data_IF_772522952429
#
_entry.id   IF_772522952429
#
_cell.length_a   1.000
_cell.length_b   1.000
_cell.length_c   1.000
_cell.angle_alpha   90.00
_cell.angle_beta   90.00
_cell.angle_gamma   90.00
#
_symmetry.space_group_name_H-M   'P 1'
#
loop_
_entity.id
_entity.type
_entity.pdbx_description
1 polymer ?
#
# COMPACT_ATOMS: atom_id res chain seq x y z
N UNK A 1 -18.49 19.08 -28.72
CA UNK A 1 -18.11 18.80 -27.91
C UNK A 1 -17.05 18.47 -26.83
N UNK A 2 -15.62 18.40 -27.94
CA UNK A 2 -14.61 18.23 -27.49
C UNK A 2 -13.73 19.75 -26.82
N UNK A 3 -14.52 21.13 -27.39
CA UNK A 3 -14.13 22.59 -27.28
C UNK A 3 -14.66 23.28 -26.06
N UNK A 4 -16.06 21.98 -25.88
CA UNK A 4 -16.80 22.42 -24.30
C UNK A 4 -16.18 22.16 -23.13
N UNK A 5 -15.51 21.18 -23.33
CA UNK A 5 -14.68 20.64 -22.13
C UNK A 5 -13.87 21.14 -21.92
N UNK A 6 -12.89 22.03 -23.03
CA UNK A 6 -11.82 22.58 -22.51
C UNK A 6 -12.19 23.81 -22.00
N UNK A 7 -13.32 24.37 -22.15
CA UNK A 7 -13.30 25.74 -21.47
C UNK A 7 -14.00 25.88 -20.00
N UNK A 8 -14.67 24.68 -19.70
CA UNK A 8 -15.06 24.42 -18.42
C UNK A 8 -13.95 24.22 -17.23
N UNK A 9 -12.66 22.91 -18.34
CA UNK A 9 -11.79 23.06 -17.39
C UNK A 9 -10.58 24.32 -17.23
N UNK A 10 -10.93 25.11 -17.84
CA UNK A 10 -10.04 26.52 -18.27
C UNK A 10 -10.74 27.36 -16.72
N UNK A 11 -11.77 27.58 -16.91
CA UNK A 11 -13.02 27.92 -15.99
C UNK A 11 -12.75 27.23 -14.63
N UNK A 12 -12.85 26.30 -14.36
CA UNK A 12 -12.57 25.69 -13.12
C UNK A 12 -11.23 25.97 -12.28
N UNK A 13 -10.18 25.44 -13.65
CA UNK A 13 -8.98 25.88 -12.90
C UNK A 13 -9.07 27.13 -12.31
N UNK A 14 -9.12 28.24 -13.05
CA UNK A 14 -9.07 30.01 -13.05
C UNK A 14 -10.28 29.92 -11.36
N UNK A 15 -11.03 29.59 -11.50
CA UNK A 15 -11.78 29.58 -10.14
C UNK A 15 -11.25 28.96 -8.75
N UNK A 16 -10.61 27.96 -9.49
CA UNK A 16 -9.67 26.95 -8.11
C UNK A 16 -8.56 28.35 -8.07
N UNK A 17 -7.99 29.15 -8.59
CA UNK A 17 -6.84 29.97 -8.33
C UNK A 17 -6.71 31.47 -7.65
N UNK A 18 -8.43 31.70 -7.86
CA UNK A 18 -8.43 33.17 -6.57
C UNK A 18 -8.73 32.98 -5.38
N UNK A 19 -9.21 31.81 -4.67
CA UNK A 19 -9.56 31.00 -3.44
C UNK A 19 -7.99 30.72 -2.92
N UNK A 20 -7.18 31.36 -2.42
CA UNK A 20 -5.58 31.17 -1.74
C UNK A 20 -5.65 30.69 -0.40
N UNK A 21 -5.99 29.37 -0.46
CA UNK A 21 -5.00 28.18 0.29
C UNK A 21 -4.12 27.37 -0.54
N UNK A 22 -2.83 27.38 0.63
CA UNK A 22 -1.54 26.42 -0.60
C UNK A 22 -2.26 25.32 -1.38
N UNK A 23 -3.19 24.54 -0.61
CA UNK A 23 -3.78 23.36 -1.25
C UNK A 23 -3.94 23.66 -2.99
N UNK A 24 -4.57 24.59 -3.10
CA UNK A 24 -5.60 25.00 -4.57
C UNK A 24 -4.55 25.22 -5.54
N UNK A 25 -2.89 25.72 -5.10
CA UNK A 25 -1.99 26.31 -5.91
C UNK A 25 -1.55 24.45 -5.91
N UNK A 26 -1.13 23.57 -5.07
CA UNK A 26 -0.76 22.31 -5.51
C UNK A 26 -1.52 21.37 -6.39
N UNK A 27 -2.76 21.28 -5.60
CA UNK A 27 -3.96 21.10 -6.66
C UNK A 27 -3.55 21.79 -8.15
N UNK A 28 -3.36 22.59 -8.19
CA UNK A 28 -4.10 23.47 -9.68
C UNK A 28 -2.27 22.73 -10.21
N UNK A 29 -0.90 22.55 -9.53
CA UNK A 29 -0.10 22.20 -9.98
C UNK A 29 -0.16 20.72 -10.60
N UNK A 30 -0.43 20.57 -9.70
CA UNK A 30 -0.52 18.27 -9.86
C UNK A 30 -1.63 18.59 -11.24
N UNK A 31 -2.51 18.91 -11.73
CA UNK A 31 -3.67 19.34 -12.23
C UNK A 31 -2.76 19.53 -14.11
N UNK A 32 -2.56 20.37 -13.86
CA UNK A 32 -1.38 21.07 -15.05
C UNK A 32 -0.26 20.15 -15.31
N UNK A 33 0.28 19.54 -14.53
CA UNK A 33 1.32 18.56 -14.42
C UNK A 33 0.64 16.78 -15.44
N UNK A 34 -0.62 17.00 -14.79
CA UNK A 34 -1.03 15.51 -14.95
C UNK A 34 -1.76 15.83 -16.61
N UNK A 35 -2.32 17.61 -16.98
CA UNK A 35 -2.95 17.71 -18.41
C UNK A 35 -1.09 17.40 -19.48
N UNK A 36 -0.61 17.80 -18.91
CA UNK A 36 0.44 17.74 -19.77
C UNK A 36 1.07 16.44 -20.19
N UNK A 37 1.15 15.62 -19.04
CA UNK A 37 1.65 13.86 -18.80
C UNK A 37 0.34 12.98 -19.43
N UNK A 38 -0.76 13.42 -19.37
CA UNK A 38 -1.72 12.34 -19.95
C UNK A 38 -1.71 11.14 -20.82
N UNK A 39 -1.19 12.12 -22.04
CA UNK A 39 -0.94 11.22 -23.37
C UNK A 39 0.41 9.93 -22.93
N UNK A 40 1.29 10.18 -22.14
CA UNK A 40 2.07 9.31 -21.82
C UNK A 40 1.83 8.26 -20.74
N UNK A 41 1.22 8.61 -20.31
CA UNK A 41 0.44 8.03 -18.87
C UNK A 41 -0.13 7.24 -19.18
N UNK A 42 -1.30 7.05 -20.39
CA UNK A 42 -2.17 6.40 -20.76
C UNK A 42 -1.57 5.47 -21.41
N UNK A 43 -0.52 5.70 -22.10
CA UNK A 43 0.06 4.78 -22.87
C UNK A 43 1.07 3.62 -21.40
N UNK A 44 1.64 4.26 -20.63
CA UNK A 44 2.61 3.24 -19.81
C UNK A 44 1.55 2.69 -19.13
N UNK A 45 -0.07 3.20 -18.68
CA UNK A 45 -0.44 2.76 -17.80
C UNK A 45 -1.11 1.34 -18.65
N UNK A 46 -1.52 1.69 -19.91
CA UNK A 46 -1.68 0.19 -20.85
C UNK A 46 -0.66 -0.98 -20.72
N UNK A 47 0.61 -0.35 -20.80
CA UNK A 47 1.88 -1.81 -20.74
C UNK A 47 1.85 -2.19 -19.31
N UNK A 48 1.47 -1.23 -17.98
CA UNK A 48 1.76 -1.59 -16.80
C UNK A 48 0.89 -2.61 -16.51
N UNK A 49 -0.80 -2.44 -17.11
CA UNK A 49 -2.07 -3.06 -16.53
C UNK A 49 -1.75 -4.88 -17.15
N UNK A 50 -0.96 -4.43 -19.20
CA UNK A 50 -0.88 -5.62 -19.91
C UNK A 50 0.42 -6.64 -18.38
N UNK A 51 1.62 -5.99 -18.11
CA UNK A 51 2.60 -6.56 -17.52
C UNK A 51 1.91 -7.06 -15.91
N UNK A 52 0.78 -6.20 -14.75
CA UNK A 52 0.81 -6.94 -14.03
C UNK A 52 -0.28 -8.08 -13.93
N UNK A 53 -0.95 -8.22 -15.42
CA UNK A 53 -1.74 -9.42 -15.74
C UNK A 53 -0.99 -10.29 -15.70
N UNK A 54 -0.14 -10.08 -16.48
CA UNK A 54 1.18 -11.46 -16.77
C UNK A 54 1.38 -12.19 -15.42
N UNK A 55 1.70 -10.85 -14.22
CA UNK A 55 2.11 -11.33 -13.29
C UNK A 55 0.97 -12.23 -12.17
N UNK A 56 0.05 -11.53 -12.51
CA UNK A 56 -1.04 -11.78 -11.90
C UNK A 56 -1.65 -13.55 -12.65
N UNK A 57 -1.57 -14.15 -13.55
CA UNK A 57 -1.65 -15.22 -14.40
C UNK A 57 -0.84 -15.87 -13.84
N UNK A 58 0.41 -15.54 -13.70
CA UNK A 58 1.34 -16.83 -13.58
C UNK A 58 1.35 -16.78 -12.08
N UNK A 59 1.06 -15.99 -10.97
CA UNK A 59 0.75 -16.08 -9.60
C UNK A 59 -0.36 -17.19 -9.25
N UNK A 60 -1.49 -17.31 -10.24
CA UNK A 60 -2.31 -17.83 -10.60
C UNK A 60 -2.21 -19.70 -10.52
N UNK A 61 -1.45 -19.47 -11.72
CA UNK A 61 -1.38 -21.00 -11.77
C UNK A 61 -0.09 -21.57 -11.17
N UNK A 62 0.38 -20.71 -10.21
CA UNK A 62 1.35 -21.52 -8.92
C UNK A 62 0.01 -22.17 -7.83
N UNK A 63 -1.29 -23.57 -8.71
CA UNK A 63 -1.51 -24.55 -7.63
C UNK A 63 -0.18 -25.01 -6.73
N UNK A 64 1.21 -24.71 -6.91
CA UNK A 64 1.78 -25.49 -6.27
C UNK A 64 3.02 -25.10 -6.02
N UNK A 65 3.67 -23.97 -5.07
CA UNK A 65 4.72 -23.68 -4.74
C UNK A 65 5.43 -25.27 -5.28
N UNK A 66 6.40 -24.91 -6.37
CA UNK A 66 7.03 -26.07 -6.63
C UNK A 66 7.44 -26.85 -5.16
N UNK A 67 7.39 -28.28 -5.25
CA UNK A 67 8.27 -29.30 -3.95
C UNK A 67 9.52 -29.42 -4.97
N UNK A 68 10.09 -27.76 -5.18
CA UNK A 68 11.58 -27.81 -5.15
C UNK A 68 12.17 -28.51 -3.87
N UNK A 69 12.68 -29.62 -3.83
CA UNK A 69 13.15 -30.55 -3.04
C UNK A 69 14.46 -30.06 -2.40
N UNK A 70 14.48 -29.99 -1.04
CA UNK A 70 15.50 -29.14 0.10
C UNK A 70 16.24 -29.70 -0.40
N UNK A 71 17.44 -28.52 -0.67
CA UNK A 71 18.99 -28.54 -1.53
C UNK A 71 19.18 -30.05 -1.31
N UNK A 72 19.63 -30.94 -2.35
CA UNK A 72 19.72 -32.26 -1.74
C UNK A 72 21.19 -32.35 -1.56
N UNK A 73 21.57 -32.15 -0.48
CA UNK A 73 22.87 -32.85 0.19
C UNK A 73 22.85 -34.57 -0.29
N UNK A 74 24.04 -34.92 -0.60
CA UNK A 74 24.37 -36.23 -0.65
C UNK A 74 23.90 -37.42 -0.09
N UNK A 75 22.87 -37.71 -0.38
CA UNK A 75 21.89 -39.11 0.08
C UNK A 75 23.25 -39.88 1.11
N UNK A 76 22.40 -39.42 2.23
CA UNK A 76 22.78 -40.46 3.95
C UNK A 76 22.49 -41.59 3.33
N UNK A 77 23.18 -42.41 4.16
CA UNK A 77 22.93 -44.34 3.83
C UNK A 77 22.17 -45.01 4.09
N UNK A 78 21.53 -45.35 3.49
CA UNK A 78 20.12 -46.44 3.74
C UNK A 78 20.02 -46.55 5.45
N UNK A 79 18.63 -46.10 6.07
CA UNK A 79 18.82 -46.59 7.50
C UNK A 79 19.04 -45.00 8.40
N UNK A 80 19.29 -44.22 7.99
CA UNK A 80 18.94 -42.54 8.72
C UNK A 80 17.78 -41.55 8.36
N UNK A 81 16.54 -42.39 8.13
CA UNK A 81 15.56 -41.39 7.93
C UNK A 81 15.06 -40.42 9.07
N UNK A 82 15.21 -41.30 10.18
CA UNK A 82 15.07 -40.56 11.58
C UNK A 82 15.29 -39.29 11.96
N UNK A 83 17.01 -39.37 11.65
CA UNK A 83 18.07 -38.11 11.16
C UNK A 83 17.33 -37.35 10.28
N UNK A 84 16.73 -37.73 9.14
CA UNK A 84 16.53 -36.43 8.55
C UNK A 84 15.53 -35.29 8.92
N UNK A 85 14.30 -36.38 9.66
CA UNK A 85 13.04 -35.96 10.19
C UNK A 85 13.64 -34.83 11.16
N UNK A 86 14.27 -35.32 12.08
CA UNK A 86 14.53 -34.34 13.35
C UNK A 86 15.73 -33.05 12.59
N UNK A 87 16.70 -33.53 11.77
CA UNK A 87 17.68 -32.79 11.20
C UNK A 87 16.84 -31.34 10.30
N UNK A 88 15.38 -31.72 9.60
CA UNK A 88 14.43 -31.11 9.23
C UNK A 88 13.68 -29.88 10.10
N UNK A 89 13.15 -31.16 11.68
CA UNK A 89 12.47 -30.79 12.37
C UNK A 89 13.25 -29.50 12.97
N UNK A 90 14.70 -29.71 13.50
CA UNK A 90 15.59 -28.64 14.09
C UNK A 90 15.46 -27.51 12.92
N UNK A 91 16.14 -27.91 11.45
CA UNK A 91 16.11 -26.65 10.64
C UNK A 91 14.74 -25.75 10.58
N UNK A 92 13.58 -25.82 10.60
CA UNK A 92 12.27 -25.65 10.78
C UNK A 92 11.92 -24.47 11.84
N UNK A 93 13.40 -24.20 12.57
CA UNK A 93 12.86 -23.93 13.87
C UNK A 93 14.21 -23.13 14.63
N UNK A 94 15.24 -23.26 13.49
CA UNK A 94 16.39 -22.38 13.15
C UNK A 94 16.38 -21.59 12.35
N UNK A 95 15.96 -21.48 10.84
CA UNK A 95 15.80 -20.55 10.19
C UNK A 95 14.27 -20.24 9.19
N UNK A 96 13.86 -19.17 8.71
CA UNK A 96 12.70 -18.82 8.33
C UNK A 96 13.17 -19.06 6.45
N UNK A 97 12.57 -20.21 6.06
CA UNK A 97 12.27 -20.32 4.71
C UNK A 97 10.85 -19.72 3.89
N UNK A 98 10.75 -18.17 4.19
CA UNK A 98 9.56 -17.42 3.29
C UNK A 98 10.37 -16.38 2.62
N UNK A 99 9.44 -15.92 2.32
CA UNK A 99 9.92 -14.15 1.15
C UNK A 99 10.64 -13.68 2.31
N UNK A 100 11.40 -13.14 2.62
CA UNK A 100 12.45 -12.23 4.08
C UNK A 100 13.04 -12.90 4.66
N UNK A 101 12.92 -14.11 4.72
CA UNK A 101 12.92 -15.19 5.92
C UNK A 101 14.76 -15.33 6.07
N UNK A 102 14.90 -16.20 7.53
CA UNK A 102 16.40 -15.78 7.93
C UNK A 102 17.47 -16.50 7.63
N UNK A 103 17.04 -17.73 6.49
CA UNK A 103 17.38 -18.67 6.18
C UNK A 103 18.85 -18.05 5.33
N UNK A 104 20.13 -18.47 4.98
CA UNK A 104 20.85 -18.67 3.71
C UNK A 104 20.59 -19.24 2.67
N UNK A 105 21.46 -19.02 1.09
CA UNK A 105 20.92 -19.72 0.24
C UNK A 105 21.62 -21.34 -0.19
N UNK A 106 22.18 -21.41 1.26
CA UNK A 106 22.36 -23.05 1.21
C UNK A 106 21.46 -23.65 2.21
N UNK A 107 20.53 -23.20 2.55
CA UNK A 107 19.15 -23.89 3.29
C UNK A 107 18.09 -23.25 3.14
N UNK A 108 17.58 -22.15 1.97
CA UNK A 108 16.51 -22.15 1.48
C UNK A 108 16.70 -21.43 -0.23
N UNK A 109 15.86 -22.38 -1.32
CA UNK A 109 16.04 -21.75 -2.34
C UNK A 109 15.91 -19.70 -2.31
N UNK A 110 16.59 -19.35 -3.67
CA UNK A 110 16.32 -17.85 -3.89
C UNK A 110 14.70 -17.59 -4.17
N UNK A 111 14.29 -18.79 -5.22
CA UNK A 111 12.84 -18.71 -5.60
C UNK A 111 11.79 -18.40 -4.52
N UNK A 112 11.90 -19.07 -2.99
CA UNK A 112 11.17 -18.96 -1.96
C UNK A 112 11.25 -17.87 -0.82
N UNK A 113 12.93 -17.11 -0.87
CA UNK A 113 12.65 -16.23 -0.24
C UNK A 113 13.15 -14.92 -0.54
N UNK A 114 13.15 -14.91 -1.81
CA UNK A 114 13.15 -13.65 -2.84
C UNK A 114 12.44 -14.14 -4.26
N UNK A 115 11.01 -14.53 -4.11
CA UNK A 115 10.04 -14.86 -4.95
C UNK A 115 9.78 -13.76 -5.91
N UNK A 116 9.69 -14.18 -7.34
CA UNK A 116 9.12 -13.67 -8.10
C UNK A 116 7.55 -13.32 -7.99
N UNK A 117 6.98 -11.69 -8.41
CA UNK A 117 5.68 -11.94 -8.34
C UNK A 117 5.14 -11.34 -7.27
N UNK A 118 3.60 -11.35 -6.64
CA UNK A 118 3.05 -10.71 -5.42
C UNK A 118 3.83 -10.81 -3.83
N UNK A 119 3.92 -12.42 -4.23
CA UNK A 119 4.45 -13.08 -2.83
C UNK A 119 5.63 -12.24 -2.05
N UNK A 120 6.56 -11.54 -3.00
CA UNK A 120 7.59 -10.54 -2.00
C UNK A 120 6.80 -9.23 -1.42
N UNK A 121 5.73 -9.10 -1.46
CA UNK A 121 5.01 -8.47 -0.24
C UNK A 121 4.95 -9.00 0.79
N UNK A 122 4.92 -10.58 1.07
CA UNK A 122 4.66 -10.78 2.25
C UNK A 122 5.91 -11.03 3.40
N UNK A 123 5.91 -10.05 4.26
CA UNK A 123 6.88 -10.23 5.07
C UNK A 123 7.03 -11.58 6.17
N UNK A 124 8.69 -11.44 6.91
CA UNK A 124 9.07 -12.75 7.70
C UNK A 124 7.56 -12.62 8.88
N UNK A 125 6.56 -13.50 9.36
CA UNK A 125 5.78 -13.24 10.42
C UNK A 125 4.47 -13.10 10.63
N UNK A 126 4.46 -12.26 9.36
CA UNK A 126 3.31 -11.86 8.73
C UNK A 126 2.28 -13.19 8.39
N UNK A 127 1.17 -13.77 9.03
CA UNK A 127 -0.13 -14.36 9.19
C UNK A 127 -0.78 -13.92 7.97
N UNK A 128 -1.39 -13.05 7.70
CA UNK A 128 -2.00 -11.96 6.72
C UNK A 128 -2.33 -10.70 6.31
N UNK A 129 -2.58 -9.95 5.21
CA UNK A 129 -2.76 -8.75 4.95
C UNK A 129 -3.04 -7.86 6.65
N UNK A 130 -3.83 -8.43 7.16
CA UNK A 130 -4.81 -7.98 8.45
C UNK A 130 -3.89 -7.69 8.95
N UNK A 131 -2.31 -7.94 9.57
CA UNK A 131 -1.45 -7.61 10.29
C UNK A 131 -0.49 -6.63 9.73
N UNK A 132 -0.88 -5.66 8.50
CA UNK A 132 -0.48 -4.53 8.26
C UNK A 132 -1.63 -3.42 9.14
N UNK A 133 -2.93 -3.77 8.88
CA UNK A 133 -3.81 -3.22 9.78
C UNK A 133 -3.69 -2.81 11.45
N UNK A 134 -2.49 -2.50 11.91
CA UNK A 134 -2.63 -2.56 13.07
C UNK A 134 -1.71 -0.93 13.54
N UNK A 135 -2.13 -0.09 14.98
CA UNK A 135 -1.37 0.93 15.39
C UNK A 135 0.22 0.87 14.66
N UNK A 136 0.75 0.06 14.99
CA UNK A 136 2.30 0.22 14.49
C UNK A 136 2.59 0.56 12.96
N UNK A 137 1.59 -0.07 11.75
CA UNK A 137 1.94 -0.17 10.80
C UNK A 137 1.07 1.14 10.41
N UNK A 138 0.72 2.37 11.25
CA UNK A 138 0.03 3.57 10.73
C UNK A 138 0.99 4.38 10.94
N UNK A 139 0.43 5.74 10.15
CA UNK A 139 0.97 7.18 10.66
C UNK A 139 0.42 7.65 11.93
N UNK A 140 0.90 7.92 12.55
CA UNK A 140 0.94 8.68 13.90
C UNK A 140 -0.07 9.90 13.91
N UNK A 141 -0.49 10.12 12.74
CA UNK A 141 -1.45 11.75 12.34
C UNK A 141 -2.77 11.16 11.70
N UNK A 142 -4.51 11.03 12.48
CA UNK A 142 -5.37 10.82 11.17
C UNK A 142 -5.44 11.61 10.27
N UNK A 143 -6.34 11.51 9.47
CA UNK A 143 -6.31 12.24 7.99
C UNK A 143 -6.66 13.71 8.33
N UNK A 144 -5.86 14.46 7.93
CA UNK A 144 -5.76 15.64 7.98
C UNK A 144 -5.37 16.30 9.41
N UNK A 145 -4.20 15.52 10.15
CA UNK A 145 -3.52 15.78 10.57
C UNK A 145 -2.29 15.83 10.83
N UNK A 146 -1.32 15.88 11.55
CA UNK A 146 0.21 15.72 12.00
C UNK A 146 1.02 17.31 11.59
N UNK A 147 -0.13 18.18 11.17
CA UNK A 147 0.48 19.85 11.10
C UNK A 147 1.67 20.11 10.30
N UNK A 148 1.23 19.66 9.00
CA UNK A 148 2.02 19.62 7.50
C UNK A 148 2.07 21.60 7.47
N UNK A 149 2.68 21.74 6.37
CA UNK A 149 2.87 23.14 6.06
C UNK A 149 2.04 23.68 4.72
N UNK A 150 0.91 22.48 4.52
CA UNK A 150 -0.33 22.57 3.72
C UNK A 150 -1.12 22.03 4.68
N UNK A 151 -2.20 22.93 4.67
CA UNK A 151 -3.59 22.60 5.55
C UNK A 151 -4.16 21.48 4.66
N UNK A 152 -5.26 20.65 5.40
CA UNK A 152 -5.32 19.54 5.16
C UNK A 152 -7.16 19.90 4.57
N UNK A 153 -7.63 19.41 3.50
CA UNK A 153 -9.13 19.11 3.05
C UNK A 153 -9.62 17.89 2.13
N UNK A 154 -10.59 17.79 2.55
CA UNK A 154 -11.31 17.13 1.69
C UNK A 154 -10.49 15.88 0.54
N UNK A 155 -10.41 14.45 0.89
CA UNK A 155 -9.48 13.90 0.05
C UNK A 155 -8.01 13.43 0.27
N UNK A 156 -7.74 13.89 1.28
CA UNK A 156 -6.34 13.64 1.89
C UNK A 156 -6.16 11.93 2.04
N UNK A 157 -7.18 11.67 2.62
CA UNK A 157 -6.81 9.98 2.80
C UNK A 157 -7.01 9.32 1.67
N UNK A 158 -6.87 9.66 0.58
CA UNK A 158 -6.21 8.98 -0.53
C UNK A 158 -4.38 9.38 -0.52
N UNK A 159 -4.23 10.70 -0.03
CA UNK A 159 -2.21 10.17 0.00
C UNK A 159 -2.40 9.80 1.19
N UNK A 160 -2.74 9.41 2.00
CA UNK A 160 -3.01 9.35 3.47
C UNK A 160 -2.82 7.44 3.78
N UNK A 161 -3.26 6.92 2.82
CA UNK A 161 -3.97 5.51 2.71
C UNK A 161 -2.55 5.01 1.30
N UNK A 162 -2.00 6.29 0.38
CA UNK A 162 -0.89 5.65 -0.23
C UNK A 162 0.52 5.94 0.58
N UNK A 163 0.68 6.96 1.21
CA UNK A 163 1.79 6.59 1.94
C UNK A 163 2.32 5.56 2.96
N UNK A 164 0.78 5.47 3.44
CA UNK A 164 1.01 4.51 4.66
C UNK A 164 1.05 2.48 3.99
N UNK A 165 0.76 2.66 2.28
CA UNK A 165 0.91 1.15 1.83
C UNK A 165 2.42 1.30 1.57
N UNK A 166 2.82 2.19 0.96
CA UNK A 166 4.17 2.34 0.86
C UNK A 166 5.07 1.70 1.87
N UNK A 167 4.99 2.47 2.69
CA UNK A 167 5.64 2.27 3.90
C UNK A 167 5.89 1.16 4.40
N UNK A 168 4.47 0.28 4.44
CA UNK A 168 3.96 -0.91 5.23
C UNK A 168 4.98 -2.00 3.90
N UNK A 169 5.06 -1.68 2.52
CA UNK A 169 5.52 -2.66 1.42
C UNK A 169 7.07 -2.27 1.11
N UNK A 170 7.07 -1.42 1.13
CA UNK A 170 9.12 -0.64 0.95
C UNK A 170 9.87 -0.85 2.27
N UNK A 171 9.50 -0.43 3.61
CA UNK A 171 10.46 0.65 4.34
C UNK A 171 10.57 -1.13 5.20
N UNK A 172 11.49 -0.91 5.51
CA UNK A 172 12.38 -2.01 6.68
C UNK A 172 12.96 -1.56 8.22
N UNK A 173 12.13 -1.55 8.72
CA UNK A 173 12.34 -1.20 10.13
C UNK A 173 13.71 -2.10 11.17
N UNK A 174 14.40 -1.29 11.01
CA UNK A 174 16.08 -2.39 12.38
C UNK A 174 15.63 -1.68 13.25
N UNK A 175 15.37 -1.66 14.50
CA UNK A 175 14.92 -0.70 16.07
C UNK A 175 16.55 -1.03 16.42
N UNK A 176 17.81 -2.30 16.28
CA UNK A 176 18.55 -2.60 16.66
C UNK A 176 20.08 -2.04 16.09
N UNK A 177 19.69 -1.25 14.89
CA UNK A 177 20.36 -1.21 13.66
C UNK A 177 21.07 0.18 14.30
N UNK A 178 22.00 1.12 14.51
CA UNK A 178 22.42 2.36 15.06
C UNK A 178 22.50 3.62 13.80
N UNK A 179 21.74 4.34 13.94
CA UNK A 179 21.20 4.92 12.38
C UNK A 179 22.56 6.15 12.42
N UNK A 180 22.92 6.57 11.38
CA UNK A 180 24.27 7.40 10.99
C UNK A 180 24.24 8.64 11.58
N UNK A 181 22.82 9.33 12.08
CA UNK A 181 22.65 10.35 12.82
C UNK A 181 21.10 10.21 13.96
N UNK A 182 20.98 10.70 15.30
CA UNK A 182 20.59 10.61 16.58
C UNK A 182 19.32 11.30 16.33
N UNK A 183 17.97 11.11 16.34
CA UNK A 183 17.02 11.91 16.44
C UNK A 183 16.79 12.07 18.05
N UNK A 184 17.06 11.36 18.91
CA UNK A 184 16.92 11.87 20.29
C UNK A 184 18.18 12.30 20.67
N UNK A 185 19.00 12.67 20.16
CA UNK A 185 20.79 13.91 20.11
C UNK A 185 19.61 15.03 20.99
N UNK A 186 20.27 15.55 22.01
CA UNK A 186 20.40 16.86 22.30
C UNK A 186 20.75 17.42 21.93
N UNK A 187 22.09 17.46 20.78
CA UNK A 187 22.39 18.98 20.23
C UNK A 187 21.31 19.22 19.43
N UNK A 188 21.57 19.73 18.65
CA UNK A 188 20.33 21.17 17.66
C UNK A 188 21.04 20.60 16.43
N UNK A 189 22.35 20.93 16.25
CA UNK A 189 22.79 20.68 15.25
C UNK A 189 22.91 18.84 14.72
N UNK A 190 23.19 18.25 15.18
CA UNK A 190 23.31 16.44 15.06
C UNK A 190 21.49 16.08 14.93
N UNK A 191 20.60 16.97 15.28
CA UNK A 191 19.01 16.67 15.28
C UNK A 191 18.71 17.13 14.66
N UNK A 192 19.49 18.44 13.37
CA UNK A 192 18.77 18.87 12.33
C UNK A 192 19.26 17.60 11.39
N UNK A 193 20.80 17.08 11.37
CA UNK A 193 21.03 16.28 10.39
C UNK A 193 20.34 14.95 10.44
N UNK A 194 19.95 14.52 11.87
CA UNK A 194 18.78 13.34 12.32
C UNK A 194 17.90 13.56 11.17
N UNK A 195 17.26 14.45 11.34
CA UNK A 195 16.05 15.49 10.46
C UNK A 195 16.11 15.30 9.09
N UNK A 196 17.06 15.84 9.05
CA UNK A 196 17.19 15.72 7.29
C UNK A 196 17.72 14.08 6.32
N UNK A 197 18.40 13.30 7.13
CA UNK A 197 18.67 11.92 6.89
C UNK A 197 17.40 11.36 6.64
N UNK A 198 17.08 11.21 7.96
CA UNK A 198 15.54 10.44 7.67
C UNK A 198 13.99 11.05 6.81
N UNK A 199 14.17 12.11 6.48
CA UNK A 199 13.49 12.82 5.27
C UNK A 199 13.62 12.21 3.98
N UNK A 200 14.85 12.04 3.80
CA UNK A 200 15.88 11.29 2.50
C UNK A 200 15.08 9.92 2.69
N UNK A 201 15.05 9.38 3.90
CA UNK A 201 14.50 7.97 3.62
C UNK A 201 12.86 7.67 3.61
N UNK A 202 12.62 8.82 4.02
CA UNK A 202 10.68 9.15 3.89
C UNK A 202 10.37 8.90 2.11
N UNK A 203 11.71 10.03 1.51
CA UNK A 203 11.66 10.21 0.35
C UNK A 203 11.92 8.78 -0.67
N UNK A 204 12.84 8.20 -0.74
CA UNK A 204 12.79 7.16 -0.84
C UNK A 204 11.26 6.22 -1.13
N UNK A 205 11.26 6.03 0.06
CA UNK A 205 9.99 4.72 0.57
C UNK A 205 8.78 6.39 -0.50
N UNK A 206 8.64 6.88 -0.43
CA UNK A 206 7.21 7.68 -1.32
C UNK A 206 7.81 7.55 -2.51
N UNK A 207 9.05 7.48 -3.22
CA UNK A 207 9.35 7.79 -4.43
C UNK A 207 9.39 6.09 -4.83
N UNK A 208 8.93 4.84 -4.11
CA UNK A 208 8.74 3.62 -4.49
C UNK A 208 10.12 2.76 -4.45
N UNK A 209 11.20 3.17 -3.67
CA UNK A 209 12.32 2.75 -3.46
C UNK A 209 12.16 1.86 -2.09
N UNK A 210 12.99 0.99 -1.84
CA UNK A 210 13.38 0.10 -0.40
C UNK A 210 14.20 0.81 0.09
N UNK A 211 13.72 0.64 1.46
CA UNK A 211 14.78 1.52 2.79
C UNK A 211 14.41 0.95 3.65
N UNK A 212 15.75 0.78 3.93
CA UNK A 212 15.87 0.42 5.51
C UNK A 212 15.80 1.66 6.41
N UNK A 213 15.23 1.75 7.17
CA UNK A 213 15.18 2.59 8.47
C UNK A 213 15.65 2.23 9.95
N UNK A 214 16.89 2.53 10.48
CA UNK A 214 17.55 2.01 11.39
C UNK A 214 17.44 2.94 12.81
N UNK A 215 17.44 2.03 13.42
CA UNK A 215 16.97 2.77 14.75
C UNK A 215 15.34 2.94 15.70
N UNK A 216 14.60 2.69 14.15
CA UNK A 216 13.34 2.85 14.88
C UNK A 216 12.79 1.60 14.52
N UNK A 217 11.33 1.34 15.20
CA UNK A 217 10.65 -0.39 15.50
C UNK A 217 9.50 -0.09 14.06
N UNK A 218 9.04 1.24 13.81
CA UNK A 218 7.83 1.47 12.80
C UNK A 218 7.45 2.33 12.26
N UNK A 219 6.40 2.79 11.24
CA UNK A 219 6.00 3.48 11.13
C UNK A 219 5.49 4.67 11.86
N UNK A 220 4.68 4.48 13.05
CA UNK A 220 4.54 4.95 13.86
C UNK A 220 5.41 5.65 14.69
N UNK A 221 6.34 4.85 14.80
CA UNK A 221 7.46 5.41 15.53
C UNK A 221 7.71 6.90 14.77
N UNK A 222 8.23 6.16 13.76
CA UNK A 222 9.04 7.53 12.60
C UNK A 222 7.75 8.76 12.73
N UNK A 223 6.32 8.61 12.57
CA UNK A 223 5.45 9.48 12.33
C UNK A 223 5.16 10.23 13.58
N UNK A 224 6.04 9.48 15.03
CA UNK A 224 5.61 10.16 16.24
C UNK A 224 6.72 11.69 16.24
N UNK A 225 7.69 11.74 15.71
CA UNK A 225 8.73 12.42 15.79
C UNK A 225 8.36 13.91 15.48
N UNK A 226 8.42 15.11 15.71
CA UNK A 226 8.29 16.44 15.64
C UNK A 226 9.11 16.79 14.32
N UNK A 227 8.79 17.78 13.19
CA UNK A 227 9.07 17.55 12.10
C UNK A 227 9.52 16.59 11.01
N UNK A 228 9.32 15.28 11.28
CA UNK A 228 9.04 14.27 10.52
C UNK A 228 7.85 14.32 10.62
N UNK A 229 6.47 14.00 11.23
CA UNK A 229 5.03 14.06 11.51
C UNK A 229 4.92 15.28 10.62
N UNK A 230 5.41 16.24 10.66
CA UNK A 230 4.74 17.80 9.46
C UNK A 230 5.74 17.48 8.11
N UNK A 231 6.11 16.78 7.59
CA UNK A 231 7.01 16.43 6.88
C UNK A 231 6.30 15.12 6.10
N UNK A 232 5.82 14.22 7.01
CA UNK A 232 5.30 13.10 6.04
C UNK A 232 3.83 13.79 5.70
N UNK A 233 3.17 14.70 6.30
CA UNK A 233 1.77 15.14 6.04
C UNK A 233 1.89 16.46 4.80
N UNK A 234 2.85 16.66 4.44
CA UNK A 234 3.05 17.53 3.70
C UNK A 234 3.31 16.04 2.13
N UNK A 235 4.30 15.24 2.97
CA UNK A 235 4.10 13.54 1.34
C UNK A 235 2.96 13.37 1.27
N UNK A 236 2.17 13.55 2.17
CA UNK A 236 0.53 13.10 1.72
C UNK A 236 -0.15 13.93 0.99
N UNK A 237 0.07 15.05 1.42
CA UNK A 237 -1.15 16.04 0.73
C UNK A 237 -0.20 16.28 -1.15
N UNK A 238 1.03 16.32 -0.91
CA UNK A 238 1.52 16.08 -2.39
C UNK A 238 1.05 14.35 -2.89
N UNK A 239 1.08 13.23 -3.04
CA UNK A 239 0.38 11.95 -2.76
C UNK A 239 -1.10 12.15 -3.07
N UNK A 240 -2.08 12.86 -2.24
CA UNK A 240 -3.42 13.17 -2.61
C UNK A 240 -3.71 13.92 -3.89
N UNK A 241 -2.66 15.03 -3.97
CA UNK A 241 -2.91 16.13 -5.13
C UNK A 241 -2.40 15.64 -6.05
N UNK A 242 -1.35 14.64 -6.53
CA UNK A 242 -1.26 13.84 -7.87
C UNK A 242 -2.00 12.57 -8.49
N UNK A 243 -3.26 12.49 -7.49
CA UNK A 243 -3.83 11.09 -7.44
C UNK A 243 -5.24 12.03 -8.01
N UNK A 244 -6.39 12.96 -6.85
CA UNK A 244 -7.21 13.09 -6.94
C UNK A 244 -6.93 14.46 -8.17
N UNK A 245 -6.40 15.17 -8.63
CA UNK A 245 -6.23 15.85 -9.77
C UNK A 245 -5.71 15.28 -10.57
N UNK A 246 -6.14 13.43 -11.01
CA UNK A 246 -5.92 12.86 -12.57
C UNK A 246 -7.25 12.71 -12.99
N UNK A 247 -7.42 12.30 -14.35
CA UNK A 247 -8.44 12.07 -14.95
C UNK A 247 -9.15 10.80 -14.39
N UNK A 248 -8.85 9.95 -13.88
CA UNK A 248 -9.36 8.70 -13.14
C UNK A 248 -9.77 9.66 -11.74
N UNK A 249 -9.19 10.53 -10.74
CA UNK A 249 -9.59 10.76 -9.97
C UNK A 249 -10.96 11.56 -9.88
N UNK A 250 -10.52 12.53 -10.26
CA UNK A 250 -11.96 13.47 -11.48
C UNK A 250 -13.01 12.57 -11.83
N UNK A 251 -12.59 11.75 -12.53
CA UNK A 251 -13.70 10.18 -12.88
C UNK A 251 -14.74 10.05 -11.80
N UNK A 252 -13.86 9.22 -10.91
CA UNK A 252 -14.50 8.80 -9.26
C UNK A 252 -15.50 9.97 -8.75
N UNK A 253 -14.89 11.22 -8.65
CA UNK A 253 -15.10 12.17 -7.77
C UNK A 253 -16.72 12.32 -8.31
N UNK A 254 -16.96 12.68 -10.08
CA UNK A 254 -18.09 12.42 -10.22
C UNK A 254 -19.00 11.11 -10.53
N UNK A 255 -18.95 9.92 -9.76
CA UNK A 255 -19.65 9.10 -9.92
C UNK A 255 -20.43 9.49 -8.87
N UNK A 256 -21.72 9.71 -9.07
CA UNK A 256 -22.81 9.69 -7.57
C UNK A 256 -23.91 8.75 -7.46
N UNK A 257 -24.37 7.30 -8.24
CA UNK A 257 -24.85 6.70 -8.48
C UNK A 257 -24.55 5.47 -7.91
N UNK A 258 -25.18 4.38 -7.69
CA UNK A 258 -24.59 2.90 -6.92
C UNK A 258 -24.08 2.22 -8.44
N UNK A 259 -22.90 1.34 -8.33
CA UNK A 259 -22.74 0.33 -8.97
C UNK A 259 -23.96 -0.84 -8.89
N UNK A 260 -23.74 -1.61 -10.55
CA UNK A 260 -24.61 -2.74 -10.38
C UNK A 260 -23.84 -3.72 -10.02
N UNK A 261 -24.76 -4.89 -9.63
CA UNK A 261 -24.30 -5.87 -8.83
C UNK A 261 -23.17 -6.58 -9.56
N UNK A 262 -23.60 -6.61 -11.07
CA UNK A 262 -22.02 -7.46 -11.37
C UNK A 262 -20.86 -6.57 -11.38
N UNK A 263 -20.94 -5.57 -11.63
CA UNK A 263 -19.73 -4.89 -11.22
C UNK A 263 -18.91 -4.37 -9.50
N UNK A 264 -20.09 -4.27 -9.03
CA UNK A 264 -19.94 -4.34 -7.29
C UNK A 264 -19.35 -5.47 -7.24
N UNK A 265 -19.60 -6.58 -7.93
CA UNK A 265 -19.03 -8.49 -7.31
C UNK A 265 -17.56 -8.54 -7.96
N UNK A 266 -17.83 -8.25 -8.88
CA UNK A 266 -16.45 -8.01 -9.86
C UNK A 266 -15.30 -7.18 -9.22
N UNK A 267 -16.02 -5.84 -9.23
CA UNK A 267 -15.19 -5.26 -8.04
C UNK A 267 -14.64 -6.06 -6.21
N UNK A 268 -15.31 -7.04 -5.80
CA UNK A 268 -14.82 -7.46 -4.60
C UNK A 268 -14.00 -8.86 -4.84
N UNK A 269 -14.28 -9.33 -6.00
CA UNK A 269 -13.32 -10.62 -6.48
C UNK A 269 -11.82 -9.78 -6.43
N UNK A 270 -11.80 -8.24 -7.08
CA UNK A 270 -10.73 -8.19 -8.14
C UNK A 270 -9.91 -7.70 -6.77
N UNK A 271 -10.80 -7.15 -5.52
CA UNK A 271 -10.06 -6.95 -4.65
C UNK A 271 -9.77 -8.18 -3.89
N UNK A 272 -10.12 -9.29 -2.87
CA UNK A 272 -10.04 -10.69 -3.14
C UNK A 272 -8.86 -10.98 -3.41
N UNK A 273 -8.92 -11.09 -4.55
CA UNK A 273 -7.22 -11.52 -5.74
C UNK A 273 -6.17 -11.13 -5.02
N UNK A 274 -6.26 -9.31 -4.90
CA UNK A 274 -5.11 -8.56 -4.40
C UNK A 274 -4.56 -9.30 -3.09
N UNK A 275 -5.95 -9.01 -2.17
CA UNK A 275 -5.56 -9.32 -0.64
C UNK A 275 -4.74 -10.87 -0.73
N UNK A 276 -4.72 -11.70 -1.39
CA UNK A 276 -4.83 -13.06 -1.45
C UNK A 276 -3.52 -13.51 -2.02
N UNK A 277 -2.87 -12.01 -3.01
CA UNK A 277 -1.70 -11.66 -3.48
C UNK A 277 -0.87 -11.25 -3.04
N UNK A 278 -1.25 -11.09 -0.99
CA UNK A 278 -0.45 -10.28 -0.08
C UNK A 278 -0.46 -8.65 -0.34
N UNK A 279 -1.20 -8.69 -1.17
CA UNK A 279 -1.41 -6.47 -1.16
C UNK A 279 -2.60 -5.98 -0.49
N UNK A 280 -2.07 -4.87 -0.34
CA UNK A 280 -3.27 -4.07 0.80
C UNK A 280 -4.04 -2.80 -0.36
N UNK A 281 -5.22 -3.41 -1.16
CA UNK A 281 -5.45 -2.67 -2.14
C UNK A 281 -6.21 -1.20 -1.34
N UNK A 282 -5.79 -0.35 -2.15
CA UNK A 282 -6.54 1.02 -1.64
C UNK A 282 -8.22 1.34 -2.97
N UNK A 283 -9.21 1.60 -1.98
CA UNK A 283 -10.38 1.54 -2.36
C UNK A 283 -10.35 3.09 -2.59
N UNK A 284 -11.02 3.72 -3.17
CA UNK A 284 -11.35 5.27 -3.64
C UNK A 284 -12.82 5.21 -3.85
N UNK A 285 -14.16 6.07 -3.41
CA UNK A 285 -15.48 5.97 -3.61
C UNK A 285 -15.83 7.26 -3.27
N UNK A 286 -17.58 7.32 -3.76
CA UNK A 286 -18.20 8.23 -3.12
C UNK A 286 -19.38 7.79 -2.70
N UNK A 287 -19.54 9.04 -1.57
CA UNK A 287 -21.30 8.59 -1.04
C UNK A 287 -22.33 8.93 -2.13
N UNK A 288 -23.32 7.66 -2.27
CA UNK A 288 -24.32 7.71 -3.37
C UNK A 288 -25.31 9.55 -2.65
N UNK A 289 -25.51 10.08 -4.09
CA UNK A 289 -25.84 11.01 -4.36
C UNK A 289 -25.23 12.41 -4.15
N UNK A 290 -23.88 12.04 -3.75
CA UNK A 290 -23.00 13.32 -3.59
C UNK A 290 -21.53 12.98 -3.79
N UNK A 291 -22.22 13.98 -5.37
CA UNK A 291 -20.89 14.16 -6.32
C UNK A 291 -19.50 14.87 -5.25
N UNK A 292 -18.58 14.65 -5.59
CA UNK A 292 -17.31 15.53 -5.14
C UNK A 292 -16.76 15.31 -3.62
N UNK A 293 -18.11 14.22 -3.05
CA UNK A 293 -17.42 13.71 -1.35
C UNK A 293 -17.20 12.44 -1.36
N UNK A 294 -15.83 12.36 -2.08
CA UNK A 294 -15.15 11.21 -2.03
C UNK A 294 -14.29 11.13 -0.72
N UNK A 295 -13.69 9.58 -0.64
CA UNK A 295 -13.11 8.86 0.25
C UNK A 295 -11.99 8.02 -0.05
N UNK A 296 -11.02 7.50 0.64
CA UNK A 296 -9.91 6.64 0.25
C UNK A 296 -9.71 5.63 1.39
N UNK A 297 -9.76 4.60 1.34
CA UNK A 297 -9.32 3.75 2.57
C UNK A 297 -8.35 2.22 1.92
N UNK A 298 -7.53 1.81 3.20
CA UNK A 298 -6.94 0.63 2.82
C UNK A 298 -8.00 -0.72 2.91
N UNK A 299 -7.89 -1.79 2.42
CA UNK A 299 -8.55 -2.86 2.77
C UNK A 299 -7.74 -3.59 3.46
N UNK A 300 -7.86 -4.15 4.63
CA UNK A 300 -7.48 -4.94 5.83
C UNK A 300 -6.98 -6.27 5.19
N UNK A 301 -8.12 -7.18 5.25
CA UNK A 301 -8.54 -8.30 4.55
C UNK A 301 -10.04 -8.68 4.17
N UNK A 302 -10.23 -9.65 4.23
CA UNK A 302 -12.20 -10.09 4.13
C UNK A 302 -11.96 -11.34 4.55
N UNK A 303 -13.27 -11.38 5.06
CA UNK A 303 -14.49 -12.31 5.75
C UNK A 303 -15.01 -13.09 4.63
N UNK A 304 -16.08 -14.21 4.83
CA UNK A 304 -16.24 -15.31 4.16
C UNK A 304 -17.69 -15.35 5.05
N UNK A 305 -18.53 -14.70 4.78
CA UNK A 305 -20.04 -14.98 5.59
C UNK A 305 -20.80 -15.97 5.98
N UNK A 306 -21.05 -16.54 6.44
CA UNK A 306 -21.90 -17.69 6.60
C UNK A 306 -22.44 -18.14 4.99
N UNK A 307 -23.37 -16.99 4.60
CA UNK A 307 -24.21 -17.34 3.21
C UNK A 307 -23.31 -17.47 2.10
N UNK A 308 -22.03 -17.41 2.22
CA UNK A 308 -21.07 -17.20 0.95
C UNK A 308 -20.58 -15.78 0.70
N UNK A 309 -20.95 -14.74 0.82
CA UNK A 309 -20.97 -13.75 0.79
C UNK A 309 -19.36 -12.84 1.48
N UNK A 310 -18.88 -12.52 0.87
CA UNK A 310 -17.99 -11.32 1.25
C UNK A 310 -18.09 -10.03 1.79
N UNK A 311 -17.38 -9.87 2.84
CA UNK A 311 -16.93 -8.78 3.38
C UNK A 311 -15.90 -8.09 3.66
N UNK A 312 -15.53 -6.80 2.87
CA UNK A 312 -14.26 -6.16 3.19
C UNK A 312 -13.46 -5.80 4.47
N UNK A 313 -12.69 -6.05 5.38
CA UNK A 313 -12.62 -5.30 6.34
C UNK A 313 -11.31 -4.28 6.17
N UNK A 314 -12.09 -2.59 6.25
CA UNK A 314 -11.66 -1.79 5.75
C UNK A 314 -10.72 -1.19 6.75
N UNK A 315 -9.42 -0.48 6.52
CA UNK A 315 -8.63 0.05 7.51
C UNK A 315 -9.22 1.64 7.11
N UNK A 316 -9.68 2.27 7.64
CA UNK A 316 -9.91 3.69 7.40
C UNK A 316 -9.32 5.06 8.27
N UNK A 317 -8.45 5.59 7.54
CA UNK A 317 -7.10 6.44 7.83
C UNK A 317 -8.38 7.53 8.89
N UNK A 318 -9.64 8.17 8.50
CA UNK A 318 -9.95 8.88 9.86
C UNK A 318 -10.45 7.91 11.12
N UNK A 319 -10.51 6.78 11.36
CA UNK A 319 -10.87 6.30 12.53
C UNK A 319 -9.46 6.72 13.23
N UNK A 320 -9.68 6.79 14.87
CA UNK A 320 -8.83 7.01 16.14
C UNK A 320 -7.98 5.76 16.24
N UNK A 321 -6.47 6.20 16.33
CA UNK A 321 -5.59 5.37 16.46
C UNK A 321 -6.04 4.31 17.46
N UNK A 322 -6.88 4.13 18.42
CA UNK A 322 -7.37 3.08 19.38
C UNK A 322 -8.17 2.13 18.92
N UNK A 323 -8.70 2.67 17.55
CA UNK A 323 -9.64 1.42 17.08
C UNK A 323 -9.45 0.42 15.87
N UNK A 324 -8.10 1.34 15.09
CA UNK A 324 -7.02 0.79 13.96
C UNK A 324 -6.87 -0.75 14.76
N UNK A 325 -6.77 -1.47 15.64
CA UNK A 325 -5.77 -2.83 16.34
C UNK A 325 -7.02 -3.85 15.84
N UNK A 326 -8.87 -3.33 15.98
CA UNK A 326 -9.76 -3.47 16.50
C UNK A 326 -10.24 -3.77 14.50
N UNK A 327 -9.64 -3.31 13.91
CA UNK A 327 -10.01 -3.61 12.22
C UNK A 327 -9.51 -5.07 12.03
N UNK A 328 -8.58 -5.86 12.87
CA UNK A 328 -7.58 -7.04 12.47
C UNK A 328 -8.58 -8.11 13.33
N UNK A 329 -8.95 -7.96 14.48
CA UNK A 329 -9.65 -8.50 15.28
C UNK A 329 -11.36 -8.39 14.76
N UNK A 330 -11.76 -7.32 14.71
CA UNK A 330 -13.37 -7.37 14.57
C UNK A 330 -14.27 -7.09 13.50
N UNK A 331 -13.28 -6.67 12.04
CA UNK A 331 -13.99 -6.08 10.99
C UNK A 331 -14.61 -4.62 11.28
N UNK A 332 -14.39 -4.18 12.63
CA UNK A 332 -15.57 -3.18 12.71
C UNK A 332 -15.71 -1.88 11.52
N UNK A 333 -14.77 -1.77 10.82
CA UNK A 333 -15.64 -0.93 9.57
C UNK A 333 -15.31 -2.34 8.33
N UNK A 334 -16.21 -1.96 8.12
CA UNK A 334 -16.78 -3.20 6.30
C UNK A 334 -17.27 -2.42 5.40
N UNK A 335 -17.11 -3.09 4.16
CA UNK A 335 -18.05 -2.52 3.21
C UNK A 335 -18.57 -4.22 2.63
N UNK A 336 -19.56 -3.85 2.67
CA UNK A 336 -20.42 -5.54 1.98
C UNK A 336 -21.67 -5.06 0.40
N UNK A 337 -21.75 -5.95 -0.27
CA UNK A 337 -22.97 -6.15 -1.38
C UNK A 337 -24.43 -6.10 -0.65
N UNK A 338 -24.99 -5.26 -1.05
CA UNK A 338 -26.96 -5.29 -0.69
C UNK A 338 -27.45 -6.26 -1.50
N UNK A 339 -28.56 -6.65 -1.30
CA UNK A 339 -29.38 -7.44 -1.75
C UNK A 339 -29.86 -6.74 -3.25
N UNK A 340 -29.63 -5.54 -3.23
CA UNK A 340 -29.77 -4.68 -4.69
C UNK A 340 -28.68 -4.44 -5.03
N UNK A 341 -27.50 -4.85 -5.17
CA UNK A 341 -26.18 -5.23 -5.73
C UNK A 341 -25.40 -4.00 -5.16
N UNK A 342 -26.04 -2.68 -4.61
CA UNK A 342 -25.25 -1.84 -4.15
C UNK A 342 -23.95 -1.95 -2.93
N UNK A 343 -22.92 -1.43 -3.07
CA UNK A 343 -22.15 -1.36 -1.49
C UNK A 343 -22.72 -0.63 -0.77
N UNK A 344 -22.85 -1.17 0.47
CA UNK A 344 -22.76 -0.12 1.89
C UNK A 344 -21.41 -0.56 2.15
N UNK A 345 -21.15 1.17 2.66
CA UNK A 345 -19.53 0.75 3.87
C UNK A 345 -20.35 1.01 5.32
N UNK A 346 -20.07 0.81 6.15
CA UNK A 346 -20.46 0.83 7.64
C UNK A 346 -20.45 2.47 7.84
N UNK A 347 -19.31 3.13 7.73
CA UNK A 347 -19.35 4.56 8.38
C UNK A 347 -20.16 5.25 7.51
N UNK A 348 -20.40 5.03 6.01
CA UNK A 348 -21.34 6.34 4.95
C UNK A 348 -22.26 5.77 4.52
N UNK A 349 -22.67 4.43 4.85
CA UNK A 349 -24.29 4.28 4.29
C UNK A 349 -23.65 3.46 2.81
N UNK A 350 -24.71 3.93 2.26
CA UNK A 350 -24.59 3.05 0.64
C UNK A 350 -23.69 3.85 -0.26
N UNK A 351 -22.97 3.56 -1.10
CA UNK A 351 -21.90 4.34 -2.34
C UNK A 351 -22.24 4.67 -3.04
N UNK A 352 -21.50 5.75 -3.79
CA UNK A 352 -21.99 5.86 -5.27
C UNK A 352 -21.64 5.14 -6.24
N UNK A 353 -20.16 5.78 -6.56
CA UNK A 353 -19.14 5.25 -7.24
C UNK A 353 -17.84 4.73 -6.29
N UNK A 354 -17.55 3.47 -6.30
CA UNK A 354 -16.06 2.85 -5.69
C UNK A 354 -15.16 1.85 -6.68
N UNK A 355 -14.13 2.18 -6.56
CA UNK A 355 -13.01 1.89 -7.17
C UNK A 355 -11.68 1.71 -6.67
N UNK A 356 -10.76 0.37 -7.51
CA UNK A 356 -9.61 0.30 -6.62
C UNK A 356 -8.48 1.65 -7.49
N UNK A 357 -7.69 2.11 -6.84
CA UNK A 357 -6.80 3.37 -6.91
C UNK A 357 -6.02 2.97 -8.37
N UNK A 358 -5.79 3.59 -8.68
CA UNK A 358 -6.11 3.87 -10.62
C UNK A 358 -3.89 3.83 -10.31
N UNK A 359 -3.41 4.30 -9.52
CA UNK A 359 -2.04 3.82 -9.62
C UNK A 359 -1.47 2.01 -8.73
N UNK A 360 -2.58 1.61 -8.34
CA UNK A 360 -2.34 0.60 -7.28
C UNK A 360 -1.38 -0.69 -8.01
N UNK A 361 -2.10 -0.66 -9.57
CA UNK A 361 -1.22 -1.82 -10.49
C UNK A 361 0.15 -1.21 -10.87
N UNK A 362 0.18 -0.27 -11.36
CA UNK A 362 2.20 0.94 -11.68
C UNK A 362 2.55 0.79 -10.13
N UNK A 363 2.24 1.04 -9.44
CA UNK A 363 3.17 1.19 -8.24
C UNK A 363 3.30 -0.29 -7.66
N UNK A 364 2.47 -1.42 -7.44
CA UNK A 364 2.56 -2.59 -7.06
C UNK A 364 4.25 -3.30 -8.09
N UNK A 365 3.92 -2.95 -9.41
CA UNK A 365 4.81 -3.30 -10.59
C UNK A 365 6.21 -2.66 -10.06
N UNK A 366 6.60 -1.30 -9.75
CA UNK A 366 7.56 -1.18 -9.56
C UNK A 366 8.22 -1.62 -8.21
N UNK A 367 7.54 -1.39 -6.94
CA UNK A 367 7.71 -2.27 -6.03
C UNK A 367 8.02 -3.47 -6.36
N UNK A 368 7.22 -4.10 -6.69
CA UNK A 368 7.59 -6.07 -6.85
C UNK A 368 9.62 -5.86 -7.65
N UNK A 369 9.72 -4.71 -8.44
CA UNK A 369 10.88 -4.97 -9.01
C UNK A 369 11.98 -4.48 -7.95
N UNK A 370 12.63 -3.52 -7.46
CA UNK A 370 12.76 -2.71 -6.45
C UNK A 370 12.87 -3.60 -4.98
N UNK A 371 11.64 -4.69 -4.58
CA UNK A 371 11.86 -5.43 -3.43
C UNK A 371 12.49 -6.93 -3.97
N UNK A 372 12.32 -7.19 -5.63
CA UNK A 372 13.35 -8.48 -6.08
C UNK A 372 14.88 -8.26 -6.06
N UNK A 373 15.10 -6.82 -6.15
CA UNK A 373 16.61 -6.90 -6.40
C UNK A 373 17.17 -6.28 -5.63
N UNK A 374 16.73 -5.59 -4.58
CA UNK A 374 16.99 -5.75 -2.82
C UNK A 374 16.67 -6.86 -2.06
N UNK A 375 16.15 -7.62 -2.16
CA UNK A 375 15.89 -9.29 -1.57
C UNK A 375 17.36 -10.19 -2.12
N UNK A 376 17.60 -9.92 -3.97
CA UNK A 376 18.65 -10.51 -4.39
C UNK A 376 19.97 -10.00 -3.83
N UNK A 377 20.19 -8.67 -3.45
CA UNK A 377 21.32 -8.46 -3.07
C UNK A 377 21.84 -8.95 -1.15
N UNK A 378 20.57 -8.67 -1.03
CA UNK A 378 20.91 -8.61 0.57
C UNK A 378 21.02 -10.05 0.71
N UNK A 379 20.47 -10.90 -0.07
CA UNK A 379 20.44 -13.04 0.21
C UNK A 379 21.54 -13.04 -0.50
N UNK A 380 22.10 -12.74 -1.54
CA UNK A 380 23.07 -13.48 -2.29
C UNK A 380 22.40 -14.21 -3.52
N UNK A 381 21.45 -13.75 -4.02
CA UNK A 381 20.54 -14.82 -4.79
C UNK A 381 21.21 -13.95 -6.27
N UNK A 382 21.83 -13.14 -6.73
CA UNK A 382 21.93 -12.46 -8.14
C UNK A 382 23.51 -13.45 -8.57
N UNK A 383 23.24 -14.55 -8.78
CA UNK A 383 23.94 -15.80 -9.30
C UNK A 383 24.12 -15.98 -10.43
#
# INVERSE_FOLDING_TARGET
MRKFLKLNFLLLLLVLTISSCNQNMIGAGYAVKNLVTAPFKAVGNYFSNNAYDNIKEQSNDKSSTPTECWVKRKSVLPGLQGIEDITNAVRANVCSCVPWGSCTVEECPCSRMCPEGFDIFKRPGQKSTADLSTRENSLSFINGGGGGEIEATQGFCWGHASVTSKFNRLSFFKKDEKPKYSLKSKDREEQKKALDYYKDLIDDVVDNKVTTIPGLSSLRELSEFPGLESYIADKVAHEWAQRAMSTAGLGIALKSGAMSREKSSEFFNTIKEKVDQNQQPQIVFTKRGSAMYTHAVLVSHYIKERDGSTTLCIRDNNRSRYSIDRVKSDCVDKMSIKGDGSIRYSQWGDLGGAEIAFNENPDALTQINNLKEHCDKEKGCNK
#
